data_IF_950143560904
#
_entry.id   IF_950143560904
#
_cell.length_a   1.000
_cell.length_b   1.000
_cell.length_c   1.000
_cell.angle_alpha   90.00
_cell.angle_beta   90.00
_cell.angle_gamma   90.00
#
_symmetry.space_group_name_H-M   'P 1'
#
loop_
_entity.id
_entity.type
_entity.pdbx_description
1 polymer ?
#
# COMPACT_ATOMS: atom_id res chain seq x y z
N UNK A 1 -12.96 4.59 6.55
CA UNK A 1 -12.77 4.89 4.74
C UNK A 1 -12.28 3.80 4.21
N UNK A 2 -12.74 3.87 2.85
CA UNK A 2 -11.94 2.67 1.81
C UNK A 2 -10.80 3.46 1.15
N UNK A 3 -9.50 2.73 1.11
CA UNK A 3 -8.32 3.83 0.75
C UNK A 3 -7.50 2.53 -0.58
N UNK A 4 -7.54 2.96 -1.62
CA UNK A 4 -6.75 2.25 -1.90
C UNK A 4 -5.06 2.37 -2.64
N UNK A 5 -4.55 1.96 -2.28
CA UNK A 5 -2.87 2.46 -2.37
C UNK A 5 -2.60 1.86 -4.01
N UNK A 6 -2.13 2.55 -4.44
CA UNK A 6 -1.42 2.38 -5.85
C UNK A 6 -0.09 2.23 -5.78
N UNK A 7 1.26 1.55 -5.75
CA UNK A 7 2.00 1.79 -6.43
C UNK A 7 3.12 1.17 -7.36
N UNK A 8 3.86 1.68 -7.77
CA UNK A 8 4.46 1.05 -8.91
C UNK A 8 6.33 0.72 -8.31
N UNK A 9 6.90 -0.22 -8.55
CA UNK A 9 8.29 -0.69 -7.97
C UNK A 9 8.96 -2.00 -8.67
N UNK A 10 10.34 -1.69 -9.29
CA UNK A 10 10.75 -2.52 -10.05
C UNK A 10 11.88 -3.99 -9.13
N UNK A 11 12.57 -2.36 -7.83
CA UNK A 11 13.43 -3.01 -7.22
C UNK A 11 12.55 -3.99 -5.61
N UNK A 12 11.48 -3.41 -5.22
CA UNK A 12 10.38 -3.82 -4.22
C UNK A 12 10.48 -2.93 -3.23
N UNK A 13 11.26 -1.73 -3.02
CA UNK A 13 11.35 -0.48 -1.83
C UNK A 13 10.84 0.23 -1.62
N UNK A 14 9.58 0.70 -3.02
CA UNK A 14 8.36 1.51 -2.80
C UNK A 14 7.45 0.13 -2.24
N UNK A 15 7.50 -0.95 -3.11
CA UNK A 15 6.13 -1.87 -2.41
C UNK A 15 6.48 -2.23 -0.68
N UNK A 16 7.50 -1.98 -0.03
CA UNK A 16 7.74 -1.98 1.68
C UNK A 16 7.33 -0.93 2.07
N UNK A 17 7.38 0.35 1.70
CA UNK A 17 6.99 1.39 1.78
C UNK A 17 5.36 1.51 1.71
N UNK A 18 4.89 0.94 0.68
CA UNK A 18 2.96 0.93 0.49
C UNK A 18 2.86 0.30 1.62
N UNK A 19 3.55 -1.37 1.66
CA UNK A 19 2.73 -2.34 2.64
C UNK A 19 3.00 -1.36 4.21
N UNK A 20 3.61 -1.07 4.88
CA UNK A 20 3.98 -0.15 5.71
C UNK A 20 2.93 1.18 6.07
N UNK A 21 2.89 1.74 4.99
CA UNK A 21 1.90 2.59 4.87
C UNK A 21 0.41 1.71 5.11
N UNK A 22 -0.15 1.29 4.38
CA UNK A 22 -1.20 0.36 4.69
C UNK A 22 -1.36 -0.35 5.86
N UNK A 23 -0.41 -0.46 6.44
CA UNK A 23 -0.38 -1.12 8.04
C UNK A 23 -1.09 0.28 8.60
N UNK A 24 -0.38 1.01 8.79
CA UNK A 24 -0.40 2.41 9.39
C UNK A 24 -2.01 2.45 9.09
N UNK A 25 -2.64 2.77 8.17
CA UNK A 25 -3.64 2.98 7.36
C UNK A 25 -4.69 2.34 8.38
N UNK A 26 -4.12 1.23 8.52
CA UNK A 26 -5.56 0.04 9.01
C UNK A 26 -5.21 0.42 10.15
N UNK A 27 -4.61 0.32 11.40
CA UNK A 27 -4.29 0.39 12.11
C UNK A 27 -5.39 1.75 12.25
N UNK A 28 -5.90 2.41 11.56
CA UNK A 28 -6.40 4.07 12.05
C UNK A 28 -7.61 3.16 12.23
N UNK A 29 -8.69 1.97 11.60
CA UNK A 29 -9.36 1.34 11.36
C UNK A 29 -9.79 1.82 10.23
N UNK A 30 -9.32 2.06 9.14
CA UNK A 30 -9.27 1.83 7.56
C UNK A 30 -9.48 0.72 6.94
N UNK A 31 -10.08 0.34 6.39
CA UNK A 31 -9.72 -0.30 4.63
C UNK A 31 -8.95 -0.04 4.02
N UNK A 32 -8.05 -1.06 3.39
CA UNK A 32 -7.12 -0.27 2.73
C UNK A 32 -7.11 -1.53 1.72
N UNK A 33 -6.59 -1.42 0.04
CA UNK A 33 -6.12 -2.50 -0.76
C UNK A 33 -4.88 -1.53 -1.36
N UNK A 34 -3.80 -2.85 -1.44
CA UNK A 34 -2.37 -2.63 -2.48
C UNK A 34 -2.69 -2.97 -3.72
N UNK A 35 -2.25 -2.07 -4.75
CA UNK A 35 -2.47 -2.04 -6.17
C UNK A 35 -0.86 -2.25 -6.52
N UNK A 36 -0.08 -3.37 -7.20
CA UNK A 36 0.96 -2.94 -7.75
C UNK A 36 0.45 -2.77 -8.96
N UNK A 37 1.11 -1.64 -9.65
CA UNK A 37 0.76 -0.91 -10.71
C UNK A 37 2.37 -1.73 -11.87
N UNK A 38 3.02 -1.96 -11.32
CA UNK A 38 4.01 -2.44 -12.03
C UNK A 38 4.38 -4.36 -12.38
N UNK A 39 3.46 -4.67 -11.60
CA UNK A 39 3.15 -6.28 -11.84
C UNK A 39 2.48 -6.42 -13.37
#
# INVERSE_FOLDING_TARGET
>A
MNVLIVYGTTEGQTGKIAARTAMHIHERGHQVELLDSAA
#
